data_IF_508721924136
#
_entry.id   IF_508721924136
#
_cell.length_a   1.000
_cell.length_b   1.000
_cell.length_c   1.000
_cell.angle_alpha   90.00
_cell.angle_beta   90.00
_cell.angle_gamma   90.00
#
_symmetry.space_group_name_H-M   'P 1'
#
loop_
_entity.id
_entity.type
_entity.pdbx_description
1 polymer ?
#
# COMPACT_ATOMS: atom_id res chain seq x y z
N UNK A 1 -26.38 -20.58 -23.84
CA UNK A 1 -25.35 -20.06 -22.76
C UNK A 1 -24.40 -19.18 -23.13
N UNK A 2 -23.63 -19.96 -23.78
CA UNK A 2 -22.10 -18.98 -24.21
C UNK A 2 -22.41 -17.72 -24.82
N UNK A 3 -22.69 -18.08 -26.02
CA UNK A 3 -23.12 -16.77 -27.14
C UNK A 3 -23.82 -15.83 -26.62
N UNK A 4 -25.38 -16.09 -25.62
CA UNK A 4 -25.84 -15.27 -25.32
C UNK A 4 -24.79 -14.25 -24.30
N UNK A 5 -24.12 -14.75 -22.96
CA UNK A 5 -23.14 -14.30 -21.89
C UNK A 5 -22.02 -13.44 -23.07
N UNK A 6 -21.48 -14.19 -23.97
CA UNK A 6 -20.50 -12.96 -24.64
C UNK A 6 -20.99 -11.83 -25.28
N UNK A 7 -22.39 -12.11 -25.70
CA UNK A 7 -22.87 -10.77 -26.68
C UNK A 7 -23.53 -9.68 -25.47
N UNK A 8 -23.74 -10.23 -24.38
CA UNK A 8 -24.70 -9.48 -23.17
C UNK A 8 -23.35 -8.21 -22.55
N UNK A 9 -22.17 -9.32 -22.46
CA UNK A 9 -20.69 -8.38 -21.59
C UNK A 9 -20.33 -8.17 -22.93
N UNK A 10 -19.95 -8.31 -24.32
CA UNK A 10 -19.02 -8.00 -25.14
C UNK A 10 -19.92 -5.97 -25.89
N UNK A 11 -21.72 -6.49 -24.99
CA UNK A 11 -22.11 -4.72 -25.38
C UNK A 11 -22.31 -4.04 -24.68
N UNK A 12 -21.67 -3.58 -23.49
CA UNK A 12 -21.51 -3.46 -22.17
C UNK A 12 -22.35 -3.07 -21.45
N UNK A 13 -23.41 -4.46 -21.38
CA UNK A 13 -24.40 -4.67 -20.49
C UNK A 13 -23.67 -4.98 -18.48
N UNK A 14 -24.44 -4.27 -18.08
CA UNK A 14 -24.17 -4.91 -16.67
C UNK A 14 -24.29 -5.39 -16.25
N UNK A 15 -23.10 -6.54 -16.35
CA UNK A 15 -23.91 -8.36 -16.28
C UNK A 15 -22.74 -9.37 -15.65
N UNK A 16 -22.82 -9.73 -14.07
CA UNK A 16 -21.92 -10.84 -13.56
C UNK A 16 -21.19 -12.05 -14.83
N UNK A 17 -20.49 -12.46 -14.76
CA UNK A 17 -19.72 -13.61 -15.49
C UNK A 17 -20.10 -14.85 -14.57
N UNK A 18 -20.65 -14.42 -13.12
CA UNK A 18 -20.20 -15.94 -12.63
C UNK A 18 -21.34 -16.20 -12.55
N UNK A 19 -22.69 -16.45 -13.08
CA UNK A 19 -23.67 -17.35 -12.85
C UNK A 19 -23.41 -18.38 -14.25
N UNK A 20 -23.63 -17.43 -15.25
CA UNK A 20 -22.98 -18.13 -16.45
C UNK A 20 -22.42 -18.65 -16.71
N UNK A 21 -21.02 -18.60 -16.11
CA UNK A 21 -19.86 -19.32 -15.99
C UNK A 21 -20.24 -21.14 -15.24
N UNK A 22 -20.90 -20.57 -14.28
CA UNK A 22 -21.71 -21.90 -13.63
C UNK A 22 -22.46 -22.60 -14.51
N UNK A 23 -23.40 -22.42 -15.11
CA UNK A 23 -24.19 -23.03 -15.78
C UNK A 23 -23.26 -23.43 -17.20
N UNK A 24 -22.37 -23.25 -17.68
CA UNK A 24 -21.72 -23.40 -18.96
C UNK A 24 -20.64 -24.61 -18.59
N UNK A 25 -20.32 -24.54 -17.47
CA UNK A 25 -19.50 -25.66 -16.75
C UNK A 25 -20.12 -26.94 -16.24
N UNK A 26 -21.27 -26.48 -15.55
CA UNK A 26 -21.92 -27.86 -15.22
C UNK A 26 -22.96 -28.20 -16.13
N UNK A 27 -23.32 -27.50 -17.60
CA UNK A 27 -24.02 -28.34 -18.38
C UNK A 27 -22.47 -29.32 -19.36
N UNK A 28 -21.78 -28.47 -19.37
CA UNK A 28 -20.38 -29.41 -20.29
C UNK A 28 -20.11 -30.51 -19.27
N UNK A 29 -19.97 -30.36 -17.82
CA UNK A 29 -19.58 -31.46 -16.86
C UNK A 29 -20.49 -32.77 -16.84
N UNK A 30 -21.82 -32.41 -16.94
CA UNK A 30 -23.40 -33.16 -16.79
C UNK A 30 -23.14 -33.95 -18.52
N UNK A 31 -22.93 -33.05 -18.94
CA UNK A 31 -22.86 -33.42 -20.86
C UNK A 31 -21.69 -34.45 -21.16
N UNK A 32 -20.77 -35.05 -20.02
CA UNK A 32 -19.65 -35.53 -20.10
C UNK A 32 -20.09 -36.54 -19.34
N UNK A 33 -20.34 -36.44 -18.10
CA UNK A 33 -20.68 -37.75 -17.07
C UNK A 33 -21.99 -38.44 -18.04
N UNK A 34 -22.84 -37.23 -18.65
CA UNK A 34 -23.94 -38.88 -19.18
C UNK A 34 -23.36 -39.20 -20.25
N UNK A 35 -22.70 -39.30 -21.27
CA UNK A 35 -21.75 -39.69 -22.05
C UNK A 35 -21.08 -40.87 -21.66
N UNK A 36 -20.11 -40.61 -20.56
CA UNK A 36 -19.37 -41.84 -19.63
C UNK A 36 -19.97 -42.49 -19.30
N UNK A 37 -21.34 -42.36 -18.84
CA UNK A 37 -22.24 -43.46 -18.13
C UNK A 37 -22.54 -44.22 -19.45
N UNK A 38 -22.84 -44.04 -20.42
CA UNK A 38 -23.92 -44.69 -21.65
C UNK A 38 -22.28 -45.93 -22.19
N UNK A 39 -21.56 -45.33 -21.76
CA UNK A 39 -20.23 -45.99 -22.36
C UNK A 39 -19.51 -46.81 -21.26
N UNK A 40 -19.52 -46.71 -19.62
CA UNK A 40 -19.15 -47.57 -18.65
C UNK A 40 -20.08 -47.07 -17.62
N UNK A 41 -21.39 -47.68 -17.73
CA UNK A 41 -22.17 -47.50 -16.72
C UNK A 41 -22.15 -48.15 -15.12
N UNK A 42 -20.98 -49.22 -15.70
CA UNK A 42 -20.11 -50.05 -14.00
C UNK A 42 -19.58 -49.07 -13.32
N UNK A 43 -18.78 -48.02 -14.18
CA UNK A 43 -17.82 -47.39 -13.54
C UNK A 43 -18.57 -45.76 -13.51
N UNK A 44 -19.21 -45.22 -13.72
CA UNK A 44 -19.78 -44.23 -13.85
C UNK A 44 -21.36 -44.36 -13.22
N UNK A 45 -21.81 -44.51 -12.20
CA UNK A 45 -23.14 -44.55 -11.44
C UNK A 45 -23.51 -42.97 -11.53
N UNK A 46 -23.07 -42.47 -10.92
CA UNK A 46 -23.87 -41.05 -10.65
C UNK A 46 -23.78 -39.84 -11.86
N UNK A 47 -23.87 -39.75 -13.50
CA UNK A 47 -23.25 -38.83 -14.21
C UNK A 47 -23.90 -37.52 -13.37
N UNK A 48 -24.46 -36.92 -12.64
CA UNK A 48 -24.70 -36.03 -12.37
C UNK A 48 -23.70 -34.88 -11.58
N UNK A 49 -22.87 -36.05 -10.90
CA UNK A 49 -21.58 -35.26 -10.44
C UNK A 49 -20.58 -35.06 -10.98
N UNK A 50 -20.39 -34.96 -12.52
CA UNK A 50 -20.08 -34.92 -13.08
C UNK A 50 -20.45 -33.36 -13.48
N UNK A 51 -21.35 -32.86 -13.46
CA UNK A 51 -22.07 -31.57 -13.91
C UNK A 51 -21.41 -30.62 -12.44
N UNK A 52 -21.61 -30.90 -11.22
CA UNK A 52 -20.74 -30.54 -9.77
C UNK A 52 -19.27 -29.98 -9.65
N UNK A 53 -18.32 -30.76 -10.39
CA UNK A 53 -17.33 -31.05 -10.54
C UNK A 53 -17.00 -29.91 -12.18
N UNK A 54 -17.87 -29.95 -12.89
CA UNK A 54 -17.90 -28.95 -14.22
C UNK A 54 -17.73 -27.85 -13.73
N UNK A 55 -19.02 -27.46 -12.84
CA UNK A 55 -19.30 -25.79 -12.56
C UNK A 55 -17.81 -25.46 -11.85
N UNK A 56 -17.41 -25.78 -10.69
CA UNK A 56 -16.16 -25.60 -10.19
C UNK A 56 -15.12 -25.43 -11.23
N UNK A 57 -14.50 -26.59 -11.51
CA UNK A 57 -13.60 -26.97 -12.77
C UNK A 57 -13.73 -25.42 -13.73
N UNK A 58 -14.76 -25.47 -14.23
CA UNK A 58 -14.82 -24.04 -15.32
C UNK A 58 -14.72 -22.72 -14.54
N UNK A 59 -15.50 -22.56 -13.59
CA UNK A 59 -15.13 -21.47 -13.35
C UNK A 59 -14.04 -20.79 -12.35
N UNK A 60 -12.62 -22.31 -12.05
CA UNK A 60 -11.71 -22.07 -11.29
C UNK A 60 -10.88 -21.79 -12.22
N UNK A 61 -10.64 -22.54 -13.39
CA UNK A 61 -10.04 -21.98 -14.49
C UNK A 61 -10.38 -20.76 -15.52
N UNK A 62 -11.06 -20.35 -15.14
CA UNK A 62 -11.82 -18.49 -15.72
C UNK A 62 -11.40 -17.47 -14.79
N UNK A 63 -11.59 -17.79 -13.51
CA UNK A 63 -11.61 -16.71 -12.56
C UNK A 63 -10.59 -16.78 -12.13
N UNK A 64 -9.10 -17.40 -12.21
CA UNK A 64 -8.09 -17.67 -11.19
C UNK A 64 -8.75 -17.87 -9.76
N UNK A 65 -9.03 -18.57 -9.46
CA UNK A 65 -10.01 -18.73 -7.45
C UNK A 65 -10.48 -19.84 -7.36
N UNK A 66 -9.57 -21.05 -7.47
CA UNK A 66 -9.78 -22.10 -7.26
C UNK A 66 -10.14 -22.89 -6.41
N UNK A 67 -9.61 -22.20 -4.79
CA UNK A 67 -10.07 -22.45 -3.67
C UNK A 67 -11.92 -21.93 -3.38
N UNK A 68 -11.71 -20.42 -3.43
CA UNK A 68 -13.23 -20.05 -3.29
C UNK A 68 -14.28 -20.89 -4.46
N UNK A 69 -13.80 -21.12 -5.89
CA UNK A 69 -15.13 -21.44 -6.13
C UNK A 69 -15.05 -23.04 -5.56
N UNK A 70 -14.36 -23.74 -5.31
CA UNK A 70 -14.09 -25.33 -4.47
C UNK A 70 -15.40 -24.80 -3.47
N UNK A 71 -15.28 -23.99 -2.37
CA UNK A 71 -15.99 -23.92 -1.38
C UNK A 71 -17.30 -23.61 -2.06
N UNK A 72 -17.11 -22.80 -2.67
CA UNK A 72 -18.51 -22.21 -3.22
C UNK A 72 -19.77 -23.25 -3.55
N UNK A 73 -18.99 -24.15 -4.50
CA UNK A 73 -20.01 -25.14 -5.12
C UNK A 73 -20.53 -25.78 -4.27
N UNK A 74 -19.46 -26.39 -3.57
CA UNK A 74 -19.78 -27.03 -2.03
C UNK A 74 -20.96 -26.81 -1.16
N UNK A 75 -20.98 -25.26 -1.06
CA UNK A 75 -21.94 -25.04 -0.41
C UNK A 75 -22.86 -24.52 -0.97
N UNK A 76 -22.92 -24.21 -2.19
CA UNK A 76 -24.30 -24.48 -2.85
C UNK A 76 -24.83 -25.24 -3.51
N UNK A 77 -24.63 -26.36 -3.55
CA UNK A 77 -25.39 -27.84 -3.47
C UNK A 77 -25.01 -28.67 -2.44
N UNK A 78 -24.68 -28.33 -1.19
CA UNK A 78 -24.75 -28.81 0.31
C UNK A 78 -23.82 -30.22 0.33
N UNK A 79 -23.14 -30.57 -0.65
CA UNK A 79 -22.58 -31.80 -0.86
C UNK A 79 -20.81 -31.77 -0.79
N UNK A 80 -20.36 -32.56 0.07
CA UNK A 80 -18.54 -32.35 0.16
C UNK A 80 -18.18 -33.16 0.10
N UNK A 81 -19.03 -34.89 -0.19
CA UNK A 81 -18.02 -35.79 -1.05
C UNK A 81 -17.59 -35.98 -2.23
N UNK A 82 -17.76 -35.00 -2.92
CA UNK A 82 -17.30 -34.50 -4.32
C UNK A 82 -15.77 -33.54 -4.00
N UNK A 83 -15.59 -33.18 -2.96
CA UNK A 83 -14.53 -31.78 -2.47
C UNK A 83 -13.26 -32.85 -3.23
N UNK A 84 -12.34 -34.00 -2.90
CA UNK A 84 -11.24 -34.26 -3.56
C UNK A 84 -11.15 -34.33 -4.82
N UNK A 85 -12.62 -35.05 -5.80
CA UNK A 85 -12.11 -34.97 -7.05
C UNK A 85 -12.55 -33.18 -7.58
N UNK A 86 -13.47 -32.29 -7.22
CA UNK A 86 -13.45 -31.20 -7.27
C UNK A 86 -12.07 -30.10 -7.07
N UNK A 87 -11.00 -30.62 -6.01
CA UNK A 87 -10.02 -29.87 -6.19
C UNK A 87 -8.82 -30.17 -6.74
N UNK A 88 -8.92 -31.24 -7.32
CA UNK A 88 -8.13 -31.65 -8.62
C UNK A 88 -8.67 -31.57 -9.92
N UNK A 89 -9.94 -31.24 -9.92
CA UNK A 89 -10.42 -30.87 -11.74
C UNK A 89 -10.05 -29.44 -11.06
N UNK A 90 -10.50 -28.73 -10.48
CA UNK A 90 -10.18 -27.48 -10.26
C UNK A 90 -8.89 -26.49 -10.45
N UNK A 91 -8.01 -27.57 -9.65
CA UNK A 91 -6.56 -27.54 -9.95
C UNK A 91 -6.02 -27.38 -11.16
N UNK A 92 -6.30 -28.59 -12.13
CA UNK A 92 -5.63 -28.41 -12.80
C UNK A 92 -6.44 -27.87 -14.30
N UNK A 93 -7.52 -27.32 -14.02
CA UNK A 93 -8.04 -25.79 -14.80
C UNK A 93 -7.45 -25.11 -14.81
N UNK A 94 -7.00 -24.32 -13.54
CA UNK A 94 -6.35 -23.27 -13.28
C UNK A 94 -5.38 -23.06 -13.92
N UNK A 95 -4.66 -24.41 -13.79
CA UNK A 95 -2.99 -24.41 -14.09
C UNK A 95 -3.13 -24.36 -15.51
N UNK A 96 -3.89 -25.31 -16.09
CA UNK A 96 -3.70 -25.27 -17.88
C UNK A 96 -4.35 -23.69 -18.28
N UNK A 97 -5.32 -23.45 -17.64
CA UNK A 97 -5.73 -21.34 -18.38
C UNK A 97 -5.70 -20.39 -18.03
N UNK A 98 -4.14 -20.44 -17.26
CA UNK A 98 -3.67 -19.50 -16.75
C UNK A 98 -3.37 -18.50 -17.45
N UNK A 99 -3.32 -18.90 -19.32
CA UNK A 99 -3.16 -17.89 -20.10
C UNK A 99 -4.05 -16.91 -20.52
N UNK A 100 -4.95 -18.04 -20.19
CA UNK A 100 -6.73 -17.10 -20.34
C UNK A 100 -7.47 -16.74 -19.24
N UNK A 101 -7.98 -15.32 -19.68
CA UNK A 101 -8.11 -14.68 -18.40
C UNK A 101 -9.85 -13.77 -18.86
N UNK A 102 -10.67 -14.17 -18.08
CA UNK A 102 -11.74 -13.94 -18.11
C UNK A 102 -12.33 -12.61 -17.96
N UNK A 103 -11.45 -11.94 -17.01
CA UNK A 103 -11.54 -10.72 -16.42
C UNK A 103 -10.43 -9.91 -17.09
N UNK A 104 -10.65 -9.18 -17.60
CA UNK A 104 -10.13 -7.94 -18.87
C UNK A 104 -8.93 -7.21 -17.74
N UNK A 105 -9.60 -6.54 -16.46
CA UNK A 105 -9.45 -5.78 -15.82
C UNK A 105 -8.54 -6.31 -14.23
N UNK A 106 -8.27 -7.70 -14.48
CA UNK A 106 -7.48 -8.82 -13.56
C UNK A 106 -6.02 -8.43 -13.47
N UNK A 107 -5.35 -7.67 -12.86
CA UNK A 107 -3.99 -7.64 -12.61
C UNK A 107 -3.73 -8.63 -11.80
N UNK A 108 -2.08 -9.01 -12.43
CA UNK A 108 -1.33 -10.34 -11.79
C UNK A 108 -0.96 -10.71 -10.59
N UNK A 109 -0.71 -9.40 -9.68
CA UNK A 109 -0.33 -9.00 -8.31
C UNK A 109 -1.23 -8.35 -7.80
N UNK A 110 -1.17 -7.88 -6.52
CA UNK A 110 -1.70 -7.06 -5.57
C UNK A 110 -1.02 -5.44 -5.73
N UNK A 111 -0.28 -5.50 -6.01
CA UNK A 111 0.87 -4.68 -6.49
C UNK A 111 0.46 -3.61 -7.55
N UNK A 112 -0.39 -4.17 -8.33
CA UNK A 112 -1.22 -3.57 -9.85
C UNK A 112 -2.71 -3.29 -9.40
N UNK A 113 -2.54 -3.37 -8.37
CA UNK A 113 -4.45 -3.45 -8.04
C UNK A 113 -4.05 -1.65 -7.17
N UNK A 114 -5.25 -1.24 -8.04
CA UNK A 114 -5.41 0.26 -7.11
C UNK A 114 -5.76 0.19 -6.05
N UNK A 115 -6.80 -0.59 -5.84
CA UNK A 115 -7.43 -0.85 -4.11
C UNK A 115 -6.49 -1.33 -2.93
N UNK A 116 -5.15 -1.79 -3.30
CA UNK A 116 -4.32 -2.26 -2.37
C UNK A 116 -3.13 -1.27 -2.20
N UNK A 117 -2.94 0.12 -2.68
CA UNK A 117 -1.80 0.78 -2.92
C UNK A 117 -1.74 1.41 -1.78
N UNK A 118 -2.64 1.26 -0.96
CA UNK A 118 -2.29 2.01 0.94
C UNK A 118 -1.70 1.03 1.69
N UNK A 119 -2.39 -0.37 1.88
CA UNK A 119 -1.53 -1.50 2.47
C UNK A 119 -0.52 -1.77 2.06
N UNK A 120 0.35 -1.21 0.88
CA UNK A 120 1.18 -1.72 0.27
C UNK A 120 2.63 -1.06 0.65
N UNK A 121 1.82 0.54 0.73
CA UNK A 121 2.91 1.38 1.32
C UNK A 121 3.45 1.55 2.66
N UNK A 122 2.44 0.65 3.91
CA UNK A 122 2.50 0.03 5.09
C UNK A 122 3.85 -0.89 4.75
N UNK A 123 3.05 -2.25 4.20
CA UNK A 123 4.04 -3.58 4.07
C UNK A 123 5.49 -3.19 3.88
N UNK A 124 5.56 -2.33 2.66
CA UNK A 124 7.31 -1.48 2.43
C UNK A 124 7.74 -1.22 3.21
N UNK A 125 7.41 -0.46 4.53
CA UNK A 125 7.97 0.87 5.03
C UNK A 125 7.87 0.25 6.37
N UNK A 126 7.40 -0.71 6.38
CA UNK A 126 7.53 -1.59 8.19
C UNK A 126 7.54 -2.68 8.16
N UNK A 127 8.78 -1.97 9.10
CA UNK A 127 9.71 -2.70 9.81
C UNK A 127 11.34 -1.92 9.39
N UNK A 128 10.97 -0.46 8.59
CA UNK A 128 12.44 -0.10 8.40
C UNK A 128 12.38 1.14 9.07
N UNK A 129 13.51 1.07 9.84
CA UNK A 129 13.51 2.01 10.54
C UNK A 129 14.00 3.59 10.32
N UNK A 130 13.61 4.49 10.53
CA UNK A 130 14.09 5.84 10.53
C UNK A 130 15.97 6.41 10.34
N UNK A 131 16.13 5.65 11.09
CA UNK A 131 17.59 5.23 11.16
C UNK A 131 18.68 5.26 9.78
N UNK A 132 17.88 4.21 8.97
CA UNK A 132 18.75 4.05 7.64
C UNK A 132 18.66 4.84 6.99
N UNK A 133 17.73 6.03 7.08
CA UNK A 133 17.40 6.97 5.96
C UNK A 133 17.80 8.77 6.37
N UNK A 134 17.31 9.05 7.78
CA UNK A 134 17.22 10.06 7.91
C UNK A 134 19.01 10.58 7.91
N UNK A 135 19.20 11.84 7.94
CA UNK A 135 20.65 12.78 7.67
C UNK A 135 20.62 13.07 9.41
N UNK A 136 22.28 12.76 9.68
CA UNK A 136 22.58 13.05 10.53
C UNK A 136 23.10 14.14 10.40
N UNK A 137 23.48 14.68 12.12
CA UNK A 137 23.66 15.97 12.35
C UNK A 137 25.13 15.68 11.90
N UNK A 138 25.40 16.20 10.38
CA UNK A 138 26.63 16.62 9.96
C UNK A 138 27.52 18.00 10.06
N UNK A 139 27.11 18.49 11.16
CA UNK A 139 27.56 20.32 11.28
C UNK A 139 26.96 20.89 10.25
N UNK A 140 26.21 20.27 9.33
CA UNK A 140 25.76 21.52 8.17
C UNK A 140 24.61 21.92 8.42
N UNK A 141 23.98 21.20 9.83
CA UNK A 141 22.53 22.04 10.13
C UNK A 141 22.78 23.26 10.80
N UNK A 142 22.04 24.37 10.08
CA UNK A 142 21.91 25.70 11.83
C UNK A 142 21.05 25.45 12.35
N UNK A 143 21.17 25.46 13.48
CA UNK A 143 20.82 25.63 14.44
C UNK A 143 20.50 26.86 15.22
N UNK A 144 19.00 27.37 15.72
CA UNK A 144 19.02 29.12 15.85
C UNK A 144 18.79 28.95 17.41
N UNK A 145 19.80 29.90 18.27
CA UNK A 145 19.72 29.80 19.65
C UNK A 145 18.19 31.00 19.98
N UNK A 146 17.41 30.24 21.15
CA UNK A 146 15.79 31.15 21.62
C UNK A 146 16.01 32.51 21.32
N UNK A 147 16.83 32.97 21.69
CA UNK A 147 17.28 34.41 21.75
C UNK A 147 18.04 35.34 20.76
N UNK A 148 18.29 34.59 19.75
CA UNK A 148 18.53 35.07 18.25
C UNK A 148 17.36 36.36 17.41
N UNK A 149 17.76 37.49 17.98
CA UNK A 149 17.01 38.00 16.73
C UNK A 149 16.49 37.79 15.48
N UNK A 150 15.14 38.52 15.34
CA UNK A 150 14.69 37.96 13.84
C UNK A 150 15.35 38.38 12.44
N UNK A 151 15.76 39.91 12.75
CA UNK A 151 17.19 40.21 11.77
C UNK A 151 18.43 39.26 11.34
N UNK A 152 18.75 38.78 12.25
CA UNK A 152 19.87 37.85 11.98
C UNK A 152 19.35 36.66 11.94
N UNK A 153 18.10 35.81 11.93
CA UNK A 153 17.36 34.78 11.25
C UNK A 153 17.21 34.93 9.77
N UNK A 154 16.67 36.38 9.24
CA UNK A 154 16.65 36.18 8.11
C UNK A 154 18.10 36.61 7.25
N UNK A 155 18.87 36.90 7.90
CA UNK A 155 20.23 36.89 7.01
C UNK A 155 20.87 35.20 6.77
N UNK A 156 20.35 34.48 8.03
CA UNK A 156 20.72 32.99 7.95
C UNK A 156 19.96 31.91 6.97
N UNK A 157 18.51 32.57 6.48
CA UNK A 157 17.50 31.88 5.85
C UNK A 157 18.02 32.51 4.45
N UNK A 158 18.35 33.80 4.14
CA UNK A 158 18.92 33.69 2.80
C UNK A 158 20.09 33.31 2.12
N UNK A 159 20.98 32.97 3.32
CA UNK A 159 22.41 32.50 2.89
C UNK A 159 21.91 30.83 3.22
N UNK A 160 21.32 30.42 3.57
CA UNK A 160 21.14 28.63 3.69
C UNK A 160 20.17 28.02 2.75
N UNK A 161 20.23 27.04 2.14
CA UNK A 161 18.99 25.90 1.59
C UNK A 161 18.06 25.08 2.69
N UNK A 162 18.17 25.73 4.11
CA UNK A 162 17.21 25.04 4.76
C UNK A 162 16.21 25.70 4.95
N UNK A 163 14.95 24.49 4.94
CA UNK A 163 13.85 25.16 5.15
C UNK A 163 13.21 25.36 6.64
N UNK A 164 13.77 24.59 7.47
CA UNK A 164 12.63 24.17 9.03
C UNK A 164 14.84 24.38 9.81
N UNK A 165 14.23 25.03 11.15
CA UNK A 165 15.09 25.46 11.56
C UNK A 165 15.04 25.12 12.53
N UNK A 166 16.04 24.08 13.81
CA UNK A 166 14.99 23.63 15.17
C UNK A 166 15.75 24.67 15.57
N UNK A 167 15.05 25.55 17.07
CA UNK A 167 15.49 26.44 17.87
C UNK A 167 16.03 25.97 19.46
N UNK A 168 17.07 26.63 19.82
CA UNK A 168 17.91 25.81 20.58
C UNK A 168 17.92 26.49 21.96
N UNK A 169 17.84 25.78 23.37
CA UNK A 169 18.31 26.66 24.38
C UNK A 169 19.75 26.85 24.84
N UNK A 170 20.11 27.36 25.99
CA UNK A 170 21.56 28.22 26.28
C UNK A 170 22.52 26.61 26.58
N UNK A 171 21.36 25.61 26.56
CA UNK A 171 22.50 24.07 27.02
C UNK A 171 22.38 22.83 25.20
N UNK A 172 21.71 23.55 24.27
CA UNK A 172 21.57 23.35 23.09
C UNK A 172 20.68 21.81 22.84
N UNK A 173 19.54 22.53 23.98
CA UNK A 173 18.61 21.25 23.80
C UNK A 173 17.72 22.16 22.53
N UNK A 174 16.73 21.44 21.99
CA UNK A 174 16.11 21.71 21.32
C UNK A 174 14.40 21.87 21.91
N UNK A 175 14.13 23.41 22.08
CA UNK A 175 12.94 23.68 22.67
C UNK A 175 11.59 24.10 21.49
N UNK A 176 11.92 24.63 20.24
CA UNK A 176 11.06 24.82 19.37
C UNK A 176 11.98 24.24 17.55
N UNK A 177 10.72 24.41 16.71
CA UNK A 177 11.12 24.96 15.09
C UNK A 177 9.98 25.67 14.60
N UNK A 178 10.67 26.64 13.28
CA UNK A 178 10.14 27.12 12.65
C UNK A 178 10.95 26.96 10.94
N UNK A 179 9.77 27.41 10.29
CA UNK A 179 10.03 27.09 8.95
C UNK A 179 10.15 28.65 8.63
N UNK A 180 11.00 28.82 7.26
CA UNK A 180 11.18 30.00 6.29
C UNK A 180 9.85 30.86 6.12
N UNK A 181 8.96 29.70 5.86
CA UNK A 181 7.17 30.37 6.03
C UNK A 181 6.46 31.10 7.29
N UNK A 182 7.03 30.32 7.95
CA UNK A 182 6.27 30.99 9.61
C UNK A 182 7.03 32.06 9.91
N UNK A 183 8.02 32.76 9.19
CA UNK A 183 8.82 33.94 9.22
C UNK A 183 8.02 35.17 8.35
N UNK A 184 7.80 34.70 7.23
CA UNK A 184 7.19 35.38 6.50
C UNK A 184 5.78 36.33 7.07
N UNK A 185 5.27 36.20 7.89
CA UNK A 185 4.02 36.50 8.56
C UNK A 185 5.22 37.85 9.71
N UNK A 186 5.28 37.53 9.98
CA UNK A 186 6.12 38.96 10.82
C UNK A 186 7.07 39.65 9.62
N UNK A 187 7.28 39.45 8.60
CA UNK A 187 7.89 40.62 7.22
C UNK A 187 6.86 41.96 7.27
N UNK A 188 5.64 41.32 7.82
CA UNK A 188 5.05 43.22 7.22
C UNK A 188 4.53 44.44 8.23
N UNK A 189 5.03 43.60 9.56
CA UNK A 189 4.97 44.94 10.64
C UNK A 189 6.96 45.22 11.07
N UNK A 190 7.13 46.32 10.78
CA UNK A 190 8.17 46.72 10.97
C UNK A 190 8.71 47.35 12.26
N UNK A 191 7.59 47.29 13.21
CA UNK A 191 7.79 47.29 14.79
C UNK A 191 8.06 45.97 15.33
N UNK A 192 7.76 45.12 14.71
CA UNK A 192 7.74 43.72 15.18
C UNK A 192 8.89 43.12 14.55
N UNK A 193 9.70 43.48 13.27
CA UNK A 193 10.54 43.12 12.97
C UNK A 193 12.03 42.99 13.77
N UNK A 194 12.20 44.71 14.50
CA UNK A 194 13.61 44.85 15.24
C UNK A 194 13.38 44.75 16.61
N UNK A 195 11.85 43.77 17.31
CA UNK A 195 11.71 43.46 18.57
C UNK A 195 11.89 41.96 18.88
N UNK A 196 11.65 40.90 17.59
CA UNK A 196 11.13 39.37 17.90
C UNK A 196 12.55 39.04 17.98
N UNK A 197 12.31 37.72 18.30
CA UNK A 197 13.61 36.83 18.45
C UNK A 197 12.78 35.18 18.42
N UNK A 198 14.10 34.16 18.11
CA UNK A 198 13.57 33.28 17.77
C UNK A 198 12.51 32.42 18.70
N UNK A 199 12.39 32.82 19.75
CA UNK A 199 11.47 32.15 21.17
C UNK A 199 10.17 32.41 20.28
N UNK A 200 9.80 33.51 20.22
CA UNK A 200 8.39 34.36 19.43
C UNK A 200 7.86 33.70 18.06
N UNK A 201 8.54 33.43 17.49
CA UNK A 201 8.26 32.62 16.21
C UNK A 201 8.22 31.18 16.10
N UNK A 202 8.84 30.58 17.13
CA UNK A 202 8.90 28.95 16.96
C UNK A 202 7.41 28.53 17.03
N UNK A 203 7.32 26.66 16.57
CA UNK A 203 6.49 26.28 16.96
C UNK A 203 6.78 25.58 18.93
N UNK A 204 6.52 25.64 19.47
CA UNK A 204 6.37 24.56 20.11
C UNK A 204 5.81 23.14 20.38
N UNK A 205 6.35 22.57 21.15
CA UNK A 205 6.08 21.11 21.23
C UNK A 205 5.77 20.00 19.28
N UNK A 206 7.04 20.13 18.91
CA UNK A 206 7.33 20.09 17.91
C UNK A 206 7.26 18.51 17.79
N UNK A 207 6.56 17.90 16.74
CA UNK A 207 6.17 16.65 16.57
C UNK A 207 7.72 16.04 15.99
N UNK A 208 8.19 14.83 16.43
CA UNK A 208 9.19 14.22 16.65
C UNK A 208 9.74 12.87 16.32
N UNK A 209 10.53 12.41 15.61
CA UNK A 209 10.57 10.78 15.42
C UNK A 209 11.75 9.97 15.94
N UNK A 210 12.36 8.83 16.62
CA UNK A 210 13.21 8.54 17.01
C UNK A 210 14.01 7.87 16.24
N UNK A 211 15.38 7.19 16.34
CA UNK A 211 16.15 6.20 14.95
C UNK A 211 15.62 5.20 14.84
N UNK A 212 14.51 4.59 15.86
CA UNK A 212 14.04 3.31 15.99
C UNK A 212 12.57 3.33 15.62
N UNK A 213 12.35 5.20 15.50
CA UNK A 213 10.65 4.74 14.89
C UNK A 213 11.00 4.13 13.54
N UNK A 214 9.80 3.01 13.01
CA UNK A 214 9.23 2.74 11.62
C UNK A 214 8.83 3.70 10.87
N UNK A 215 9.53 4.14 8.99
CA UNK A 215 9.22 4.93 8.48
C UNK A 215 7.68 4.92 8.29
N UNK A 216 6.91 3.77 8.07
CA UNK A 216 5.23 4.51 8.15
C UNK A 216 4.79 5.38 9.08
N UNK A 217 5.28 5.11 10.60
CA UNK A 217 5.37 6.14 11.36
C UNK A 217 5.12 7.13 10.93
N UNK A 218 6.38 7.19 10.53
CA UNK A 218 7.00 8.68 9.92
C UNK A 218 6.50 9.31 8.92
N UNK A 219 5.96 8.71 8.37
CA UNK A 219 5.25 8.88 6.59
C UNK A 219 3.34 9.36 7.81
N UNK A 220 2.97 8.81 8.12
CA UNK A 220 1.94 9.19 8.85
C UNK A 220 1.65 10.79 9.58
N UNK A 221 2.91 10.75 10.46
CA UNK A 221 3.34 11.94 11.24
C UNK A 221 3.36 13.30 9.74
N UNK A 222 3.85 12.99 8.95
CA UNK A 222 3.92 14.06 7.59
C UNK A 222 2.80 14.49 7.17
N UNK A 223 2.38 13.67 6.94
CA UNK A 223 0.66 13.62 6.58
C UNK A 223 -0.24 14.01 7.45
N UNK A 224 -0.23 13.84 8.17
CA UNK A 224 -1.45 14.03 9.55
C UNK A 224 -1.12 15.67 10.12
N UNK A 225 0.05 16.20 9.72
CA UNK A 225 0.66 17.86 9.80
C UNK A 225 0.70 18.54 8.48
N UNK A 226 0.85 17.96 7.49
CA UNK A 226 1.62 18.80 6.06
C UNK A 226 2.58 19.22 6.25
N UNK A 227 3.66 18.44 6.67
CA UNK A 227 4.41 18.81 7.23
C UNK A 227 5.64 18.03 6.27
N UNK A 228 7.37 18.91 5.73
CA UNK A 228 7.71 18.36 5.27
C UNK A 228 9.32 17.87 5.39
N UNK A 229 9.78 18.05 7.19
CA UNK A 229 10.89 17.86 7.66
C UNK A 229 10.38 17.10 9.35
N UNK A 230 10.97 16.29 9.44
CA UNK A 230 10.40 16.25 11.41
C UNK A 230 11.87 15.95 12.04
N UNK A 231 12.44 16.35 13.21
CA UNK A 231 13.39 16.29 14.13
C UNK A 231 13.76 14.63 14.21
N UNK A 232 14.36 14.23 14.39
CA UNK A 232 15.26 12.98 14.74
C UNK A 232 16.01 13.14 16.12
N UNK A 233 15.28 13.05 17.16
CA UNK A 233 15.54 12.91 18.78
C UNK A 233 15.97 11.96 19.44
N UNK A 234 17.16 12.29 19.96
CA UNK A 234 17.58 10.83 21.12
C UNK A 234 16.48 10.17 21.31
N UNK A 235 16.70 8.50 21.26
CA UNK A 235 15.10 7.83 22.23
C UNK A 235 15.54 7.84 23.59
N UNK A 236 16.36 8.60 24.22
CA UNK A 236 16.98 8.51 26.11
C UNK A 236 16.26 9.73 25.78
N UNK A 237 16.64 10.82 25.38
CA UNK A 237 16.48 12.77 25.36
C UNK A 237 15.62 12.91 24.32
N UNK A 238 13.99 13.54 24.24
CA UNK A 238 13.21 14.03 23.09
C UNK A 238 13.44 15.19 23.15
N UNK A 239 15.24 16.30 23.72
CA UNK A 239 15.43 17.44 23.48
C UNK A 239 16.47 17.45 22.80
N UNK A 240 16.96 16.37 22.31
CA UNK A 240 18.37 16.31 21.81
C UNK A 240 18.12 15.97 20.52
N UNK A 241 18.35 16.71 19.81
CA UNK A 241 18.29 17.03 18.43
C UNK A 241 19.57 16.06 17.56
N UNK A 242 19.47 14.91 17.12
CA UNK A 242 20.36 14.20 16.61
C UNK A 242 20.22 14.14 14.91
N UNK A 243 19.37 14.64 14.16
CA UNK A 243 19.36 14.51 13.05
C UNK A 243 17.69 15.04 12.63
N UNK A 244 17.47 15.55 10.56
CA UNK A 244 16.09 15.46 10.30
C UNK A 244 16.26 14.56 9.32
N UNK A 245 14.83 14.24 9.41
CA UNK A 245 14.28 13.68 8.08
C UNK A 245 13.26 14.38 7.29
N UNK A 246 13.70 14.15 6.44
CA UNK A 246 12.84 14.57 4.96
C UNK A 246 11.75 13.70 4.55
N UNK A 247 10.48 14.05 4.30
CA UNK A 247 9.78 13.72 3.65
C UNK A 247 10.20 13.14 2.21
N UNK A 248 11.07 13.95 1.24
CA UNK A 248 11.49 13.37 0.28
C UNK A 248 11.79 12.45 -0.19
N UNK A 249 13.01 12.15 1.01
CA UNK A 249 13.97 11.28 1.16
C UNK A 249 13.28 9.75 1.61
N UNK A 250 12.22 9.51 2.34
CA UNK A 250 11.33 8.70 2.37
C UNK A 250 10.98 8.20 1.64
N UNK A 251 10.54 9.18 0.87
CA UNK A 251 9.85 8.59 -0.51
C UNK A 251 10.75 7.98 -1.86
N UNK A 252 11.79 8.86 -1.82
CA UNK A 252 13.07 8.33 -2.64
C UNK A 252 13.32 6.85 -2.39
N UNK A 253 13.27 6.40 -1.27
CA UNK A 253 13.71 5.45 -0.23
C UNK A 253 12.76 4.14 -0.57
N UNK A 254 11.36 4.43 -0.79
CA UNK A 254 10.63 3.71 -0.91
C UNK A 254 10.09 3.13 -2.50
N UNK A 255 10.03 4.16 -3.30
CA UNK A 255 10.65 4.25 -4.60
C UNK A 255 11.73 2.96 -5.02
N UNK A 256 13.05 3.01 -4.33
CA UNK A 256 13.35 2.80 -4.91
C UNK A 256 13.31 0.92 -4.09
N UNK A 257 12.93 1.15 -3.08
CA UNK A 257 12.53 -0.68 -2.44
C UNK A 257 11.29 -1.33 -3.27
N UNK A 258 10.36 0.10 -3.88
CA UNK A 258 9.21 -1.00 -4.81
C UNK A 258 10.10 -1.44 -6.14
N UNK A 259 10.69 -1.17 -6.59
CA UNK A 259 11.65 -0.92 -8.07
C UNK A 259 12.65 -2.60 -7.61
N UNK A 260 13.14 -2.37 -6.64
CA UNK A 260 13.99 -3.63 -6.14
C UNK A 260 12.64 -5.02 -5.94
N UNK A 261 11.64 -4.63 -5.25
CA UNK A 261 10.55 -5.81 -5.72
C UNK A 261 10.36 -6.08 -6.74
N UNK A 262 9.63 -5.40 -7.39
CA UNK A 262 9.67 -5.38 -8.89
C UNK A 262 10.32 -6.54 -9.83
N UNK A 263 11.62 -5.95 -9.16
CA UNK A 263 12.85 -6.77 -10.27
C UNK A 263 12.58 -8.49 -9.70
N UNK A 264 12.64 -8.68 -8.56
CA UNK A 264 12.84 -10.09 -7.77
C UNK A 264 11.52 -11.02 -7.85
N UNK A 265 10.34 -10.21 -8.09
CA UNK A 265 9.02 -10.88 -8.92
C UNK A 265 9.23 -11.49 -10.83
N UNK A 266 9.80 -10.51 -11.26
CA UNK A 266 10.33 -10.91 -13.22
C UNK A 266 11.01 -12.39 -13.36
#
# INVERSE_FOLDING_TARGET
KIVTTSLTISSGGSGGVFGPSMVVGGCVGAAFGLVMHEVWPDVVTQPESYGLVGMAGFFSGAAHAPISTIIMVSEMTGDYSLLLPTMFCSTLCFVLCRRWKLYTKQVPTRLESGAHRGDFIVDLLEGIKVEEVYRHLDGRMVMIPESMPLKTILQKISTTQQHYFPVVDGESRMVGIFSAEDVRSYLFNDEIWTLAVANDIMVPNVITVTPQSDLNTALKRFTARNIDELPVVAADNPSKLIGMLRRKEVIAFYNRRLVEHKQMEA
#
